data_IF_307991334864
#
_entry.id   IF_307991334864
#
_cell.length_a   1.000
_cell.length_b   1.000
_cell.length_c   1.000
_cell.angle_alpha   90.00
_cell.angle_beta   90.00
_cell.angle_gamma   90.00
#
_symmetry.space_group_name_H-M   'P 1'
#
loop_
_entity.id
_entity.type
_entity.pdbx_description
1 polymer ?
#
# COMPACT_ATOMS: atom_id res chain seq x y z
N UNK A 1 -7.55 16.79 35.08
CA UNK A 1 -6.73 15.73 34.41
C UNK A 1 -7.21 15.25 33.51
N UNK A 2 -6.95 15.18 32.76
CA UNK A 2 -7.22 14.80 31.19
C UNK A 2 -7.00 13.19 31.33
N UNK A 3 -7.64 12.41 31.48
CA UNK A 3 -7.73 10.85 30.89
C UNK A 3 -7.00 10.86 29.44
N UNK A 4 -6.09 10.67 29.23
CA UNK A 4 -5.11 9.90 28.66
C UNK A 4 -6.09 8.62 27.67
N UNK A 5 -7.27 8.86 26.87
CA UNK A 5 -7.56 8.37 26.04
C UNK A 5 -6.72 7.04 25.44
N UNK A 6 -6.20 6.19 25.74
CA UNK A 6 -5.30 5.11 24.90
C UNK A 6 -6.61 4.80 23.65
N UNK A 7 -5.60 5.39 22.92
CA UNK A 7 -6.82 4.99 21.19
C UNK A 7 -6.37 3.13 21.18
N UNK A 8 -7.86 2.50 21.54
CA UNK A 8 -8.00 0.90 20.93
C UNK A 8 -8.10 0.72 19.89
N UNK A 9 -6.93 -0.08 19.19
CA UNK A 9 -7.02 -0.03 17.72
C UNK A 9 -8.57 -1.22 17.36
N UNK A 10 -9.70 -0.93 16.94
CA UNK A 10 -10.81 -1.17 16.00
C UNK A 10 -10.46 -2.23 15.16
N UNK A 11 -9.97 -3.39 14.89
CA UNK A 11 -10.01 -4.59 13.83
C UNK A 11 -9.07 -5.67 14.57
N UNK A 12 -8.65 -6.34 13.50
CA UNK A 12 -7.72 -7.82 13.82
C UNK A 12 -7.05 -7.51 13.43
N UNK A 13 -5.57 -8.06 14.48
CA UNK A 13 -4.76 -7.77 14.14
C UNK A 13 -3.56 -8.66 13.12
N UNK A 14 -2.39 -7.98 12.56
CA UNK A 14 -1.80 -8.57 11.79
C UNK A 14 -0.11 -7.91 11.55
N UNK A 15 0.71 -9.03 11.08
CA UNK A 15 1.91 -8.00 11.65
C UNK A 15 2.29 -7.42 10.54
N UNK A 16 2.39 -6.36 11.10
CA UNK A 16 2.87 -5.00 9.96
C UNK A 16 4.18 -5.24 9.04
N UNK A 17 4.76 -6.36 9.13
CA UNK A 17 6.05 -6.85 8.04
C UNK A 17 5.29 -7.92 7.10
N UNK A 18 4.05 -8.48 7.17
CA UNK A 18 3.43 -8.88 6.50
C UNK A 18 2.22 -8.24 6.10
N UNK A 19 2.08 -7.20 6.04
CA UNK A 19 1.06 -6.37 5.60
C UNK A 19 0.49 -6.32 3.96
N UNK A 20 1.77 -5.90 3.37
CA UNK A 20 1.37 -6.08 2.25
C UNK A 20 1.60 -7.74 1.40
N UNK A 21 1.98 -8.61 2.35
CA UNK A 21 1.76 -10.05 1.70
C UNK A 21 0.28 -10.61 1.83
N UNK A 22 -0.43 -10.06 3.36
CA UNK A 22 -1.93 -9.81 3.35
C UNK A 22 -3.21 -9.27 2.44
N UNK A 23 -2.09 -8.16 2.27
CA UNK A 23 -3.56 -7.44 1.19
C UNK A 23 -3.43 -7.72 -0.38
N UNK A 24 -1.75 -8.23 -0.71
CA UNK A 24 -1.85 -9.12 -1.68
C UNK A 24 -2.71 -10.52 -2.11
N UNK A 25 -2.61 -11.15 -1.03
CA UNK A 25 -2.90 -12.54 -0.71
C UNK A 25 -4.56 -12.59 -1.63
N UNK A 26 -4.89 -11.76 -0.80
CA UNK A 26 -6.34 -10.95 -0.72
C UNK A 26 -7.27 -10.81 -2.06
N UNK A 27 -6.06 -9.95 -2.68
CA UNK A 27 -6.21 -9.50 -4.21
C UNK A 27 -6.12 -10.38 -5.20
N UNK A 28 -5.12 -11.39 -4.88
CA UNK A 28 -4.79 -13.16 -5.38
C UNK A 28 -6.39 -13.52 -5.81
N UNK A 29 -6.50 -13.71 -4.24
CA UNK A 29 -7.76 -14.57 -4.00
C UNK A 29 -8.78 -13.86 -4.82
N UNK A 30 -9.38 -13.23 -4.60
CA UNK A 30 -10.48 -12.42 -5.29
C UNK A 30 -10.24 -11.65 -6.30
N UNK A 31 -8.86 -11.48 -6.90
CA UNK A 31 -8.81 -10.98 -8.21
C UNK A 31 -9.33 -9.25 -7.92
N UNK A 32 -9.13 -8.96 -6.65
CA UNK A 32 -9.79 -7.46 -6.95
C UNK A 32 -8.16 -6.79 -6.50
N UNK A 33 -8.62 -5.52 -7.37
CA UNK A 33 -7.10 -4.47 -7.27
C UNK A 33 -7.15 -3.58 -6.34
N UNK A 34 -6.66 -3.63 -5.35
CA UNK A 34 -7.19 -2.40 -4.28
C UNK A 34 -6.61 -1.16 -4.70
N UNK A 35 -6.90 0.04 -4.25
CA UNK A 35 -6.38 1.69 -4.48
C UNK A 35 -6.76 2.23 -2.87
N UNK A 36 -5.16 3.05 -2.62
CA UNK A 36 -6.06 4.07 -1.29
C UNK A 36 -6.35 4.84 -1.47
N UNK A 37 -7.86 4.93 -0.59
CA UNK A 37 -8.26 6.42 -0.96
C UNK A 37 -7.55 7.93 -0.42
N UNK A 38 -7.72 8.66 -1.14
CA UNK A 38 -6.90 10.43 -0.84
C UNK A 38 -6.62 10.63 0.47
N UNK A 39 -7.71 9.99 1.76
CA UNK A 39 -7.36 10.46 2.97
C UNK A 39 -6.81 9.42 3.35
N UNK A 40 -5.45 9.50 3.67
CA UNK A 40 -4.49 9.39 4.73
C UNK A 40 -4.74 10.02 5.69
N UNK A 41 -5.17 9.90 7.14
CA UNK A 41 -5.11 9.98 8.21
C UNK A 41 -4.02 9.68 9.52
N UNK A 42 -2.93 11.08 9.60
CA UNK A 42 -1.86 11.06 10.74
C UNK A 42 -2.14 11.24 11.69
N UNK A 43 -1.53 10.57 13.29
CA UNK A 43 -1.69 11.04 14.35
C UNK A 43 0.08 10.87 15.23
N UNK A 44 0.21 11.18 15.96
CA UNK A 44 1.34 11.04 16.54
C UNK A 44 2.16 9.59 16.83
N UNK A 45 0.73 9.21 17.06
CA UNK A 45 1.00 7.52 17.54
C UNK A 45 0.58 6.31 16.45
N UNK A 46 -0.01 6.57 15.29
CA UNK A 46 -0.84 5.71 14.17
C UNK A 46 -0.73 6.65 12.77
N UNK A 47 -0.80 5.80 11.52
CA UNK A 47 -1.50 6.39 10.39
C UNK A 47 -2.81 5.74 10.08
N UNK A 48 -3.52 6.17 9.31
CA UNK A 48 -4.79 4.94 8.87
C UNK A 48 -4.57 4.89 7.35
N UNK A 49 -4.81 4.00 6.80
CA UNK A 49 -5.01 3.97 5.07
C UNK A 49 -6.57 3.33 5.36
N UNK A 50 -7.05 3.93 4.03
CA UNK A 50 -8.48 3.04 3.49
C UNK A 50 -7.69 2.50 2.23
N UNK A 51 -8.36 1.36 2.21
CA UNK A 51 -8.40 1.36 0.67
C UNK A 51 -9.55 0.55 0.02
N UNK A 52 -9.65 0.78 -0.87
CA UNK A 52 -11.01 0.39 -1.61
C UNK A 52 -10.52 -0.23 -2.91
N UNK A 53 -11.91 -1.16 -3.10
CA UNK A 53 -11.79 -1.76 -4.37
C UNK A 53 -11.53 -1.07 -5.78
N UNK A 54 -10.99 -1.46 -6.79
CA UNK A 54 -11.14 -0.76 -8.47
C UNK A 54 -11.60 -0.98 -9.23
N UNK A 55 -11.83 -2.66 -9.03
CA UNK A 55 -11.95 -3.39 -9.91
C UNK A 55 -13.83 -2.85 -10.72
N UNK A 56 -14.76 -2.33 -9.63
CA UNK A 56 -15.94 -1.90 -10.10
C UNK A 56 -15.90 -0.30 -9.24
N UNK A 57 -16.51 0.48 -9.86
CA UNK A 57 -16.83 2.25 -9.43
C UNK A 57 -18.16 2.17 -8.69
N UNK A 58 -18.95 0.73 -8.69
CA UNK A 58 -20.17 0.35 -7.59
C UNK A 58 -19.93 -0.17 -6.45
N UNK A 59 -18.28 -1.15 -6.50
CA UNK A 59 -18.00 -2.11 -5.23
C UNK A 59 -18.05 -1.02 -4.11
N UNK A 60 -18.82 -1.39 -3.38
CA UNK A 60 -18.73 -0.69 -1.48
C UNK A 60 -17.07 -1.10 -1.00
N UNK A 61 -16.52 -1.58 -1.69
CA UNK A 61 -15.60 -2.30 -0.22
C UNK A 61 -14.88 -1.28 -0.17
N UNK A 62 -14.73 -1.02 1.39
CA UNK A 62 -13.91 -0.34 2.00
C UNK A 62 -13.04 -1.05 3.41
N UNK A 63 -11.31 -1.43 2.82
CA UNK A 63 -10.94 -2.01 4.04
C UNK A 63 -9.51 -0.95 4.79
N UNK A 64 -9.96 -0.78 6.35
CA UNK A 64 -9.33 -0.02 7.16
C UNK A 64 -8.15 -0.44 7.51
N UNK A 65 -6.91 0.08 7.63
CA UNK A 65 -5.82 -0.37 7.83
C UNK A 65 -4.93 0.71 9.26
N UNK A 66 -5.00 0.08 10.26
CA UNK A 66 -4.26 1.76 11.99
C UNK A 66 -2.84 0.98 11.38
N UNK A 67 -1.59 1.39 11.50
CA UNK A 67 -0.61 1.04 11.57
C UNK A 67 -0.21 1.36 12.70
N UNK A 68 0.65 1.26 13.85
CA UNK A 68 1.03 1.88 14.70
C UNK A 68 2.51 2.36 15.33
N UNK A 69 3.01 3.16 15.27
CA UNK A 69 4.60 3.86 14.94
C UNK A 69 5.13 3.39 16.37
N UNK A 70 4.23 2.60 17.27
CA UNK A 70 5.28 2.78 18.69
C UNK A 70 5.27 1.17 18.97
N UNK A 71 4.57 0.30 17.95
CA UNK A 71 4.76 -0.98 18.18
C UNK A 71 4.88 -1.40 16.70
N UNK A 72 6.15 -1.87 16.62
CA UNK A 72 6.45 -2.27 15.05
C UNK A 72 6.13 -3.76 14.87
N UNK A 73 5.25 -4.11 15.98
CA UNK A 73 4.87 -5.96 15.15
C UNK A 73 3.24 -5.60 14.99
N UNK A 74 2.40 -4.45 14.98
CA UNK A 74 0.64 -4.45 15.32
C UNK A 74 0.47 -3.86 14.20
N UNK A 75 -0.12 -3.80 12.99
CA UNK A 75 -1.10 -3.16 12.49
C UNK A 75 -2.68 -4.13 12.51
N UNK A 76 -3.64 -3.32 12.36
CA UNK A 76 -4.73 -3.92 12.27
C UNK A 76 -5.73 -3.75 11.58
N UNK A 77 -5.83 -4.45 10.72
CA UNK A 77 -7.28 -4.63 9.56
C UNK A 77 -8.80 -4.55 9.72
N UNK A 78 -9.54 -3.77 9.35
CA UNK A 78 -10.92 -3.37 9.93
C UNK A 78 -11.83 -3.67 8.28
N UNK A 79 -13.10 -4.00 8.06
CA UNK A 79 -13.67 -4.23 6.66
C UNK A 79 -14.73 -3.25 7.45
N UNK A 80 -14.55 -1.98 6.84
CA UNK A 80 -15.80 -0.99 7.09
C UNK A 80 -17.22 -1.73 5.82
N UNK A 81 -16.77 -2.18 4.85
CA UNK A 81 -18.02 -2.31 3.89
C UNK A 81 -17.62 -3.55 3.08
N UNK A 82 -18.31 -4.13 2.53
CA UNK A 82 -17.73 -5.64 1.52
C UNK A 82 -17.90 -5.65 0.39
N UNK A 83 -17.40 -6.22 -0.26
CA UNK A 83 -16.68 -6.29 -1.78
C UNK A 83 -18.70 -6.63 -1.93
N UNK A 84 -19.33 -6.10 -3.02
CA UNK A 84 -20.09 -6.69 -3.79
C UNK A 84 -20.01 -6.80 -5.42
N UNK A 85 -19.72 -8.02 -5.72
CA UNK A 85 -19.26 -8.22 -6.95
C UNK A 85 -18.73 -9.64 -7.26
N UNK A 86 -19.37 -10.41 -8.13
CA UNK A 86 -18.73 -11.40 -8.90
C UNK A 86 -17.28 -11.12 -9.81
N UNK A 87 -16.36 -11.91 -9.87
CA UNK A 87 -14.99 -11.18 -10.76
C UNK A 87 -15.58 -11.94 -12.29
N UNK A 88 -16.20 -10.58 -12.98
CA UNK A 88 -16.76 -10.32 -14.38
C UNK A 88 -16.13 -9.76 -14.65
N UNK A 89 -15.46 -8.57 -14.71
CA UNK A 89 -14.60 -7.51 -14.82
C UNK A 89 -13.39 -7.46 -14.43
N UNK A 90 -12.59 -7.69 -15.47
CA UNK A 90 -10.99 -7.49 -15.46
C UNK A 90 -10.94 -5.90 -15.71
N UNK A 91 -10.37 -4.78 -15.01
CA UNK A 91 -10.23 -4.00 -15.00
C UNK A 91 -8.57 -3.73 -15.41
N UNK A 92 -7.82 -2.87 -16.52
CA UNK A 92 -6.53 -2.31 -16.60
C UNK A 92 -5.87 -2.39 -15.64
N UNK A 93 -5.86 -1.64 -14.89
CA UNK A 93 -5.32 -1.68 -13.10
C UNK A 93 -4.25 -2.29 -12.48
N UNK A 94 -3.31 -2.16 -12.48
CA UNK A 94 -2.50 -3.09 -11.72
C UNK A 94 -2.93 -3.26 -10.77
N UNK A 95 -2.50 -4.25 -9.50
CA UNK A 95 -2.38 -5.29 -7.90
C UNK A 95 -1.87 -3.71 -7.32
N UNK A 96 -2.59 -3.23 -6.56
CA UNK A 96 -1.94 -2.38 -5.83
C UNK A 96 -0.70 -3.34 -4.98
N UNK A 97 -0.47 -4.04 -4.48
CA UNK A 97 1.07 -4.87 -3.93
C UNK A 97 2.06 -4.64 -5.06
N UNK A 98 1.79 -5.07 -6.29
CA UNK A 98 2.37 -4.96 -7.60
C UNK A 98 3.00 -3.85 -7.99
N UNK A 99 2.31 -3.21 -7.49
CA UNK A 99 2.40 -1.58 -7.95
C UNK A 99 3.43 -0.84 -7.25
N UNK A 100 3.32 -1.22 -5.99
CA UNK A 100 4.18 -0.95 -4.73
C UNK A 100 5.51 -1.20 -4.37
N UNK A 101 4.93 -3.22 -5.20
CA UNK A 101 6.79 -3.52 -5.60
C UNK A 101 7.80 -2.97 -6.23
N UNK A 102 6.85 -2.58 -7.37
CA UNK A 102 7.92 -1.80 -8.83
C UNK A 102 8.18 -0.48 -7.93
N UNK A 103 7.51 0.18 -6.93
CA UNK A 103 7.75 1.47 -6.57
C UNK A 103 9.09 1.31 -5.93
N UNK A 104 8.74 0.44 -5.14
CA UNK A 104 9.76 0.11 -3.99
C UNK A 104 11.21 -0.32 -4.47
N UNK A 105 11.28 -1.07 -5.36
CA UNK A 105 12.37 -1.89 -6.37
C UNK A 105 12.84 -0.91 -7.29
N UNK A 106 12.40 0.32 -7.65
CA UNK A 106 13.00 1.04 -9.14
C UNK A 106 13.92 1.29 -9.21
N UNK A 107 15.23 1.09 -8.63
CA UNK A 107 16.46 1.32 -8.82
C UNK A 107 16.99 -0.32 -9.44
N UNK A 108 16.40 -1.17 -8.69
CA UNK A 108 17.15 -2.50 -9.39
C UNK A 108 17.35 -2.77 -10.98
N UNK A 109 17.65 -3.62 -11.65
CA UNK A 109 17.90 -4.00 -13.13
C UNK A 109 16.37 -4.73 -13.11
N UNK A 110 16.13 -5.09 -14.37
CA UNK A 110 14.74 -5.61 -14.69
C UNK A 110 14.81 -7.02 -14.49
N UNK A 111 15.76 -7.50 -14.02
CA UNK A 111 16.07 -9.33 -14.27
C UNK A 111 15.97 -9.85 -12.70
N UNK A 112 16.37 -9.00 -12.04
CA UNK A 112 16.44 -8.85 -10.60
C UNK A 112 14.96 -8.62 -9.67
N UNK A 113 14.67 -7.50 -10.56
CA UNK A 113 13.03 -6.82 -9.88
C UNK A 113 12.03 -8.32 -10.16
N UNK A 114 12.57 -8.50 -11.83
CA UNK A 114 11.18 -9.96 -12.27
C UNK A 114 11.57 -10.96 -11.32
N UNK A 115 12.41 -11.42 -10.56
CA UNK A 115 12.81 -12.61 -9.81
C UNK A 115 11.79 -12.14 -8.54
N UNK A 116 12.45 -10.77 -7.84
CA UNK A 116 12.46 -10.58 -6.52
C UNK A 116 10.26 -10.93 -6.46
N UNK A 117 9.67 -9.70 -7.68
CA UNK A 117 8.71 -9.91 -8.04
C UNK A 117 7.80 -11.27 -7.76
N UNK A 118 8.64 -12.30 -8.82
CA UNK A 118 8.13 -13.97 -8.64
C UNK A 118 8.11 -13.93 -7.31
N UNK A 119 8.85 -14.19 -6.71
CA UNK A 119 9.15 -14.47 -5.10
C UNK A 119 7.96 -13.59 -4.20
N UNK A 120 7.89 -12.62 -4.00
CA UNK A 120 6.51 -11.97 -4.15
C UNK A 120 4.99 -12.61 -4.13
N UNK A 121 5.19 -12.91 -5.27
CA UNK A 121 3.64 -13.28 -5.77
C UNK A 121 3.59 -14.99 -4.80
N UNK A 122 4.83 -15.55 -5.43
CA UNK A 122 4.96 -17.08 -4.51
C UNK A 122 4.62 -17.19 -3.07
N UNK A 123 5.13 -16.22 -2.45
CA UNK A 123 4.96 -16.01 -0.96
C UNK A 123 3.47 -15.14 -0.66
N UNK A 124 2.84 -14.53 -1.59
CA UNK A 124 1.44 -13.84 -1.11
C UNK A 124 0.77 -15.35 -1.61
N UNK A 125 0.80 -16.05 -2.64
CA UNK A 125 0.43 -17.43 -2.53
C UNK A 125 0.04 -18.46 -2.02
N UNK A 126 1.29 -18.09 -1.31
CA UNK A 126 1.09 -19.30 -0.42
C UNK A 126 0.74 -18.97 1.22
N UNK A 127 0.03 -17.78 1.50
CA UNK A 127 -0.32 -17.63 2.52
C UNK A 127 -1.88 -17.30 2.61
N UNK A 128 -2.33 -17.85 3.80
CA UNK A 128 -4.17 -17.35 3.80
C UNK A 128 -4.43 -16.22 3.58
N UNK A 129 -5.35 -16.26 2.93
CA UNK A 129 -6.58 -14.72 2.55
C UNK A 129 -7.45 -14.65 4.16
N UNK A 130 -6.43 -14.08 4.71
CA UNK A 130 -7.26 -13.49 6.40
C UNK A 130 -8.20 -11.85 6.02
N UNK A 131 -7.97 -11.74 5.02
CA UNK A 131 -9.15 -10.62 4.63
C UNK A 131 -10.22 -11.15 4.30
N UNK A 132 -10.18 -12.12 3.19
CA UNK A 132 -11.62 -12.52 2.57
C UNK A 132 -12.32 -13.74 3.80
N UNK A 133 -11.21 -14.12 4.29
CA UNK A 133 -11.83 -14.97 5.26
C UNK A 133 -12.77 -14.71 6.61
N UNK A 134 -12.01 -13.27 6.84
CA UNK A 134 -13.24 -12.02 8.07
C UNK A 134 -13.80 -11.47 6.87
N UNK A 135 -13.73 -11.38 5.65
CA UNK A 135 -14.57 -11.21 5.09
C UNK A 135 -16.33 -11.56 4.90
N UNK A 136 -16.26 -12.94 4.64
CA UNK A 136 -16.83 -14.31 4.81
C UNK A 136 -17.59 -14.61 6.07
N UNK A 137 -17.02 -14.18 7.25
CA UNK A 137 -17.06 -14.30 8.35
C UNK A 137 -18.37 -13.04 8.95
N UNK A 138 -17.96 -11.67 8.68
CA UNK A 138 -18.66 -10.58 9.02
C UNK A 138 -19.92 -10.34 7.79
N UNK A 139 -20.13 -11.21 6.69
CA UNK A 139 -20.84 -10.99 5.79
C UNK A 139 -21.28 -11.92 5.06
N UNK A 140 -21.28 -13.19 6.02
CA UNK A 140 -21.81 -14.58 5.29
C UNK A 140 -22.63 -14.71 4.20
N UNK A 141 -24.30 -13.71 4.20
CA UNK A 141 -24.96 -13.24 3.16
C UNK A 141 -24.48 -12.73 1.78
N UNK A 142 -23.28 -12.60 2.13
CA UNK A 142 -23.31 -11.91 0.43
C UNK A 142 -21.77 -12.70 0.03
N UNK A 143 -21.84 -12.86 -1.49
CA UNK A 143 -21.04 -13.89 -2.16
C UNK A 143 -19.57 -12.77 -2.07
N UNK A 144 -18.59 -13.78 -2.08
CA UNK A 144 -17.17 -12.88 -2.08
C UNK A 144 -16.98 -14.19 -3.59
N UNK A 145 -16.66 -13.43 -4.76
CA UNK A 145 -15.71 -13.68 -5.65
C UNK A 145 -14.30 -14.51 -4.98
N UNK A 146 -14.04 -15.53 -6.05
CA UNK A 146 -12.72 -15.71 -6.13
C UNK A 146 -12.09 -16.54 -7.36
N UNK A 147 -10.96 -15.85 -7.53
CA UNK A 147 -10.39 -16.64 -9.12
C UNK A 147 -10.08 -17.93 -8.59
N UNK A 148 -10.23 -18.32 -10.19
CA UNK A 148 -9.67 -19.62 -9.97
C UNK A 148 -8.41 -20.13 -10.68
N UNK A 149 -7.64 -18.88 -10.87
CA UNK A 149 -6.63 -18.91 -11.56
C UNK A 149 -6.17 -17.99 -11.74
N UNK A 150 -4.76 -17.28 -11.79
CA UNK A 150 -4.09 -16.03 -12.38
C UNK A 150 -3.06 -16.57 -13.12
N UNK A 151 -2.53 -15.85 -14.31
CA UNK A 151 -1.55 -16.15 -14.89
C UNK A 151 -0.49 -15.25 -14.51
N UNK A 152 0.85 -15.71 -14.12
CA UNK A 152 1.92 -14.89 -13.77
C UNK A 152 2.35 -14.04 -14.51
N UNK A 153 1.83 -14.09 -15.60
CA UNK A 153 2.30 -13.38 -16.96
C UNK A 153 1.71 -12.32 -16.89
N UNK A 154 0.63 -12.08 -16.32
CA UNK A 154 -0.51 -11.04 -16.28
C UNK A 154 -0.57 -10.21 -15.10
N UNK A 155 0.50 -10.58 -14.25
CA UNK A 155 0.67 -9.88 -12.96
C UNK A 155 1.93 -9.27 -13.35
N UNK A 156 2.63 -9.33 -14.46
CA UNK A 156 3.52 -8.50 -14.23
C UNK A 156 3.84 -7.67 -15.31
N UNK A 157 4.24 -5.79 -15.27
CA UNK A 157 4.26 -5.10 -15.97
C UNK A 157 4.71 -5.53 -17.54
N UNK A 158 4.20 -5.10 -18.77
CA UNK A 158 4.73 -5.39 -19.88
C UNK A 158 6.23 -4.42 -19.87
N UNK A 159 6.87 -4.61 -20.63
CA UNK A 159 8.49 -4.13 -20.78
C UNK A 159 8.56 -2.68 -20.49
N UNK A 160 7.60 -2.34 -21.68
CA UNK A 160 7.31 -1.03 -22.12
C UNK A 160 6.51 -0.09 -20.61
N UNK A 161 5.56 -0.76 -19.95
CA UNK A 161 5.16 -0.20 -18.64
C UNK A 161 5.77 -0.09 -17.32
N UNK A 162 6.83 -1.44 -17.55
CA UNK A 162 7.57 -1.31 -16.89
C UNK A 162 9.04 0.14 -16.79
N UNK A 163 9.69 0.08 -18.26
CA UNK A 163 10.39 1.14 -18.14
C UNK A 163 9.67 2.81 -17.72
N UNK A 164 9.06 2.96 -18.61
CA UNK A 164 7.98 3.94 -18.32
C UNK A 164 7.54 4.61 -16.56
N UNK A 165 7.23 3.45 -15.76
CA UNK A 165 7.48 3.40 -14.48
C UNK A 165 8.32 3.97 -13.51
N UNK A 166 9.42 2.79 -14.31
CA UNK A 166 10.93 3.45 -13.77
C UNK A 166 11.59 4.57 -13.96
N UNK A 167 11.19 5.28 -15.01
CA UNK A 167 11.60 6.14 -15.47
C UNK A 167 11.13 7.28 -14.85
N UNK A 168 9.39 7.15 -14.65
CA UNK A 168 9.10 8.28 -13.75
C UNK A 168 9.30 8.37 -12.50
N UNK A 169 9.83 7.07 -11.23
CA UNK A 169 10.07 6.81 -10.00
C UNK A 169 11.25 7.66 -9.97
N UNK A 170 12.02 7.34 -10.67
CA UNK A 170 13.66 7.92 -11.02
C UNK A 170 12.98 9.70 -11.22
N UNK A 171 12.70 10.03 -12.18
CA UNK A 171 12.27 11.50 -11.86
C UNK A 171 11.66 12.12 -10.31
N UNK A 172 10.87 11.50 -10.29
CA UNK A 172 9.91 11.83 -9.22
C UNK A 172 11.01 11.81 -7.40
N UNK A 173 12.08 11.19 -7.68
CA UNK A 173 12.60 11.20 -6.29
C UNK A 173 13.95 11.60 -6.96
N UNK A 174 14.27 12.12 -8.14
CA UNK A 174 15.62 13.40 -8.20
C UNK A 174 15.17 14.85 -8.30
N UNK A 175 13.56 14.78 -8.70
CA UNK A 175 12.78 16.18 -8.19
C UNK A 175 12.67 16.01 -6.42
N UNK A 176 12.38 15.52 -6.04
CA UNK A 176 12.45 15.82 -4.78
C UNK A 176 13.43 15.50 -3.72
N UNK A 177 14.88 15.01 -4.10
CA UNK A 177 16.20 15.38 -3.96
C UNK A 177 16.92 16.75 -4.35
N UNK A 178 16.02 17.54 -5.09
CA UNK A 178 16.66 18.66 -5.80
C UNK A 178 15.98 19.25 -4.80
N UNK A 179 14.61 19.28 -4.76
CA UNK A 179 14.13 20.20 -3.60
C UNK A 179 14.53 19.96 -2.46
N UNK A 180 14.35 18.78 -1.80
CA UNK A 180 15.27 18.89 -0.41
C UNK A 180 16.83 19.79 -0.47
N UNK A 181 17.36 19.13 -0.94
CA UNK A 181 19.02 20.04 -1.79
C UNK A 181 18.57 21.35 -1.64
N UNK A 182 17.84 22.27 -2.23
CA UNK A 182 17.31 23.27 -2.10
C UNK A 182 16.98 24.16 -1.12
N UNK A 183 16.30 23.28 -0.67
CA UNK A 183 15.98 23.50 0.83
C UNK A 183 16.95 23.97 2.04
N UNK A 184 17.67 23.23 1.99
CA UNK A 184 19.05 22.30 2.88
C UNK A 184 20.01 23.97 2.93
N UNK A 185 19.90 24.76 1.47
CA UNK A 185 20.86 24.86 0.92
C UNK A 185 20.37 26.38 1.50
N UNK A 186 19.38 27.17 1.38
CA UNK A 186 18.36 28.01 2.46
C UNK A 186 18.94 28.11 3.36
N UNK A 187 18.25 27.46 4.09
CA UNK A 187 18.38 27.13 5.97
C UNK A 187 19.32 27.16 6.36
N UNK A 188 20.78 26.66 5.36
CA UNK A 188 22.26 27.08 5.73
C UNK A 188 22.73 28.34 5.20
N UNK A 189 21.80 28.81 4.09
CA UNK A 189 22.34 30.34 4.22
C UNK A 189 21.90 31.34 4.85
N UNK A 190 20.43 31.22 5.58
CA UNK A 190 19.65 31.83 6.95
C UNK A 190 20.26 31.81 8.05
N UNK A 191 20.92 30.38 8.71
CA UNK A 191 21.58 30.29 9.48
C UNK A 191 23.24 31.07 9.61
N UNK A 192 23.93 31.06 8.12
CA UNK A 192 25.09 32.04 8.15
C UNK A 192 24.80 33.16 8.39
N UNK A 193 23.58 33.73 7.29
CA UNK A 193 23.38 35.30 8.33
C UNK A 193 22.89 35.74 9.09
N UNK A 194 22.26 34.77 9.56
CA UNK A 194 22.41 35.08 11.56
C UNK A 194 23.25 35.37 12.12
N UNK A 195 24.14 34.30 11.97
CA UNK A 195 25.82 34.17 12.50
C UNK A 195 26.34 35.66 11.89
N UNK A 196 25.89 36.34 11.33
CA UNK A 196 26.76 37.25 10.63
C UNK A 196 25.95 38.55 11.45
N UNK A 197 25.15 38.50 11.23
CA UNK A 197 24.55 39.52 12.43
C UNK A 197 24.54 39.73 14.10
N UNK A 198 25.25 37.94 14.87
CA UNK A 198 25.73 38.30 15.23
C UNK A 198 27.06 38.50 15.92
N UNK A 199 27.81 38.77 15.00
CA UNK A 199 29.27 39.63 15.26
C UNK A 199 29.46 40.40 14.29
N UNK A 200 28.25 41.34 14.58
CA UNK A 200 28.84 42.68 13.50
C UNK A 200 27.96 43.29 16.00
#
# INVERSE_FOLDING_TARGET
MTQNILFQPKGYRINLSDLDLYIFAHELYTGCKLGIKRSKTYNVNHYVETFACKNFISCPFDLKIYVFQNDDHSAFFRIIKPHLHDITENTDKPFYSVQKFIRANHNQDRQSMLVGLQDFINKASSIKDVIGQRHRFEFKALPLGRTTAYVMEDLLPSNINFQKKQTYYRRQEKDLLGKEKEALEQENNAVIEQLKQLLE
#
